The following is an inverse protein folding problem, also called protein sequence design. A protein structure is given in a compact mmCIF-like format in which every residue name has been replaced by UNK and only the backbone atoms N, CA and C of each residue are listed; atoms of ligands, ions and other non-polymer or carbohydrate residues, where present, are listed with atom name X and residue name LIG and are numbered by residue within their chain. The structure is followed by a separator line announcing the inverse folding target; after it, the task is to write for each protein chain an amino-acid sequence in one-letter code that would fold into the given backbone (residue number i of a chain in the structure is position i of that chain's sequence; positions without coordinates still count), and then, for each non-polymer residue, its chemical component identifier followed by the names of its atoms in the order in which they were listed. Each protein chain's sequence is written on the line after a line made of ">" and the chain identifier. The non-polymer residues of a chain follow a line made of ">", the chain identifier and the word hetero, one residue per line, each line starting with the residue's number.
data_IF_102899670324
#
_entry.id   IF_102899670324
#
_cell.length_a   1.000
_cell.length_b   1.000
_cell.length_c   1.000
_cell.angle_alpha   90.00
_cell.angle_beta   90.00
_cell.angle_gamma   90.00
#
_symmetry.space_group_name_H-M   'P 1'
#
loop_
_entity.id
_entity.type
_entity.pdbx_description
1 polymer ?
#
# COMPACT_ATOMS: atom_id res chain seq x y z
N UNK A 1 -22.05 18.53 -14.78
CA UNK A 1 -21.18 17.66 -14.64
C UNK A 1 -19.84 18.22 -14.93
N UNK A 2 -19.01 18.74 -14.28
CA UNK A 2 -17.47 18.74 -14.77
C UNK A 2 -16.77 17.71 -14.35
N UNK A 3 -16.01 17.45 -15.65
CA UNK A 3 -15.24 16.26 -15.75
C UNK A 3 -14.23 16.57 -14.35
N UNK A 4 -13.94 14.74 -14.02
CA UNK A 4 -13.07 14.99 -12.90
C UNK A 4 -11.60 15.07 -13.29
N UNK A 5 -11.03 15.86 -13.00
CA UNK A 5 -9.28 16.58 -13.12
C UNK A 5 -8.63 15.14 -13.94
N UNK A 6 -8.17 15.66 -14.42
CA UNK A 6 -6.91 14.17 -15.24
C UNK A 6 -6.50 13.99 -13.62
N UNK A 7 -5.90 14.30 -12.87
CA UNK A 7 -5.13 14.00 -11.24
C UNK A 7 -5.74 13.20 -10.53
N UNK A 8 -7.22 13.52 -10.49
CA UNK A 8 -8.00 12.69 -10.05
C UNK A 8 -8.35 11.07 -10.32
N UNK A 9 -8.30 10.98 -11.96
CA UNK A 9 -8.15 9.76 -12.31
C UNK A 9 -6.84 8.98 -12.53
N UNK A 10 -5.70 9.80 -12.06
CA UNK A 10 -4.78 8.72 -12.14
C UNK A 10 -4.04 8.53 -10.63
N UNK A 11 -5.10 9.21 -9.58
CA UNK A 11 -4.39 9.11 -7.91
C UNK A 11 -4.84 7.67 -7.92
N UNK A 12 -5.56 6.68 -8.14
CA UNK A 12 -5.70 5.43 -8.11
C UNK A 12 -4.67 4.36 -8.46
N UNK A 13 -4.63 4.65 -9.36
CA UNK A 13 -3.08 3.78 -10.31
C UNK A 13 -2.32 4.29 -9.55
N UNK A 14 -1.74 5.56 -9.14
CA UNK A 14 -0.56 5.69 -8.58
C UNK A 14 -0.24 5.14 -7.23
N UNK A 15 -1.52 5.16 -6.29
CA UNK A 15 -1.43 4.36 -5.06
C UNK A 15 -1.54 3.13 -5.17
N UNK A 16 -2.02 2.23 -6.32
CA UNK A 16 -1.37 0.97 -6.98
C UNK A 16 -0.16 0.48 -7.15
N UNK A 17 0.30 1.47 -8.06
CA UNK A 17 2.01 1.52 -8.03
C UNK A 17 2.78 1.41 -6.97
N UNK A 18 1.99 2.62 -6.15
CA UNK A 18 3.05 2.43 -4.53
C UNK A 18 3.09 1.37 -3.78
N UNK A 19 1.84 0.59 -3.69
CA UNK A 19 1.42 -0.55 -2.82
C UNK A 19 2.63 -1.07 -3.45
N UNK A 20 3.01 -1.82 -4.66
CA UNK A 20 3.69 -3.11 -5.75
C UNK A 20 4.92 -2.13 -5.10
N UNK A 21 5.65 -1.36 -5.18
CA UNK A 21 6.82 -0.44 -5.15
C UNK A 21 6.98 -0.94 -3.52
N UNK A 22 6.31 -0.53 -2.64
CA UNK A 22 6.47 -0.60 -1.48
C UNK A 22 6.86 -2.30 -0.96
N UNK A 23 6.08 -2.99 -1.54
CA UNK A 23 5.57 -4.30 -0.89
C UNK A 23 6.84 -4.79 -1.23
N UNK A 24 7.48 -4.65 -2.34
CA UNK A 24 9.12 -5.33 -3.27
C UNK A 24 10.05 -5.00 -2.50
N UNK A 25 10.27 -3.49 -1.95
CA UNK A 25 10.80 -3.00 -0.69
C UNK A 25 11.39 -3.61 0.50
N UNK A 26 10.24 -3.74 0.84
CA UNK A 26 9.63 -4.21 2.81
C UNK A 26 10.73 -5.59 2.25
N UNK A 27 9.80 -6.36 1.09
CA UNK A 27 10.23 -7.66 0.97
C UNK A 27 11.60 -8.23 0.64
N UNK A 28 12.46 -7.19 0.06
CA UNK A 28 13.92 -7.30 -0.31
C UNK A 28 14.45 -6.82 1.03
N UNK A 29 14.17 -6.08 1.84
CA UNK A 29 15.03 -5.72 3.52
C UNK A 29 14.18 -6.71 4.52
N UNK A 30 13.17 -7.39 4.32
CA UNK A 30 12.64 -8.40 5.81
C UNK A 30 12.70 -9.89 4.98
N UNK A 31 13.19 -10.16 3.78
CA UNK A 31 13.63 -11.78 3.54
C UNK A 31 14.75 -12.08 3.99
N UNK A 32 15.96 -11.39 3.69
CA UNK A 32 17.10 -11.09 4.10
C UNK A 32 17.28 -12.01 5.72
N UNK A 33 16.43 -11.11 6.73
CA UNK A 33 16.13 -11.28 8.26
C UNK A 33 15.64 -12.89 8.78
N UNK A 34 14.29 -12.68 8.13
CA UNK A 34 13.72 -14.12 8.46
C UNK A 34 13.81 -14.95 6.97
N UNK A 35 13.28 -16.17 7.18
CA UNK A 35 12.78 -17.51 6.26
C UNK A 35 11.85 -17.88 6.14
N UNK A 36 10.85 -17.47 7.18
CA UNK A 36 9.85 -17.37 7.82
C UNK A 36 8.61 -16.66 7.04
N UNK A 37 7.67 -17.40 5.90
CA UNK A 37 7.28 -16.56 5.13
C UNK A 37 5.99 -15.83 6.04
N UNK A 38 5.21 -16.22 6.81
CA UNK A 38 4.27 -15.88 7.64
C UNK A 38 4.95 -14.49 8.43
N UNK A 39 6.12 -14.48 9.11
CA UNK A 39 6.61 -13.29 9.57
C UNK A 39 7.23 -12.20 8.63
N UNK A 40 7.51 -12.21 7.18
CA UNK A 40 8.10 -11.72 6.39
C UNK A 40 6.42 -10.75 5.76
N UNK A 41 5.57 -12.03 5.60
CA UNK A 41 4.46 -11.26 5.39
C UNK A 41 3.63 -10.00 6.17
N UNK A 42 3.94 -10.52 7.24
CA UNK A 42 3.21 -9.49 8.74
C UNK A 42 3.83 -8.38 8.08
N UNK A 43 5.60 -8.60 8.32
CA UNK A 43 6.61 -7.30 8.75
C UNK A 43 6.60 -6.25 7.15
N UNK A 44 5.97 -6.76 6.06
CA UNK A 44 5.93 -6.51 5.13
C UNK A 44 4.85 -5.54 4.77
N UNK A 45 3.83 -6.17 5.18
CA UNK A 45 2.05 -5.70 4.86
C UNK A 45 2.04 -4.71 6.07
N UNK A 46 2.50 -4.76 7.06
CA UNK A 46 2.52 -3.71 8.34
C UNK A 46 2.58 -2.06 7.23
N UNK A 47 4.11 -1.87 8.02
CA UNK A 47 4.69 -0.90 7.45
C UNK A 47 3.83 -0.20 5.91
N UNK A 48 3.94 -0.91 4.53
CA UNK A 48 2.94 -0.92 3.39
C UNK A 48 1.86 -0.52 3.37
N UNK A 49 0.76 -0.99 4.60
CA UNK A 49 -0.75 -0.15 5.17
C UNK A 49 -0.83 1.04 5.39
N UNK A 50 0.40 0.78 6.46
CA UNK A 50 0.59 2.80 7.30
C UNK A 50 1.00 3.33 6.32
N UNK A 51 1.70 3.36 5.49
CA UNK A 51 2.46 4.36 4.44
C UNK A 51 1.19 4.58 3.72
N UNK A 52 0.69 3.68 3.09
CA UNK A 52 -0.67 4.61 1.79
C UNK A 52 -1.45 5.04 2.64
N UNK A 53 -1.86 4.32 3.75
CA UNK A 53 -3.00 5.36 4.42
C UNK A 53 -2.04 6.40 4.73
N UNK A 54 -1.04 7.10 5.49
CA UNK A 54 -0.95 8.39 5.34
C UNK A 54 -0.70 8.95 4.26
N UNK A 55 -0.36 8.74 3.50
CA UNK A 55 -0.39 9.07 1.59
C UNK A 55 -1.54 9.53 1.17
N UNK A 56 -2.64 8.38 1.42
CA UNK A 56 -3.85 9.22 0.45
C UNK A 56 -4.54 9.64 1.73
N UNK A 57 -4.60 9.96 3.13
CA UNK A 57 -5.27 11.02 3.71
C UNK A 57 -4.48 12.34 2.99
N UNK A 58 -2.87 12.23 3.07
CA UNK A 58 -2.32 13.76 2.89
C UNK A 58 -2.71 13.92 1.17
N UNK A 59 -3.16 13.17 0.27
CA UNK A 59 -3.70 13.32 -1.19
C UNK A 59 -4.85 14.17 -1.20
N UNK A 60 -5.79 13.52 0.12
CA UNK A 60 -7.00 13.93 0.64
C UNK A 60 -7.04 15.65 0.88
N UNK A 61 -6.48 15.60 1.87
CA UNK A 61 -6.31 17.05 2.31
C UNK A 61 -5.65 18.15 1.05
N UNK A 62 -4.93 17.69 0.36
CA UNK A 62 -4.11 18.28 -0.84
C UNK A 62 -5.33 18.77 -2.11
N UNK A 63 -5.78 17.28 -2.35
CA UNK A 63 -6.60 17.78 -3.44
C UNK A 63 -8.29 17.91 -3.34
N UNK A 64 -8.99 17.51 -1.95
CA UNK A 64 -10.06 17.43 -1.87
C UNK A 64 -10.50 18.59 -0.28
N UNK A 65 -9.22 19.62 0.08
CA UNK A 65 -9.05 20.59 1.28
C UNK A 65 -10.34 20.25 1.86
N UNK A 66 -10.21 18.74 2.61
CA UNK A 66 -10.51 17.78 3.25
C UNK A 66 -9.54 18.43 4.71
N UNK A 67 -9.86 19.24 5.66
CA UNK A 67 -9.13 19.76 6.81
C UNK A 67 -9.46 18.73 8.13
N UNK A 68 -10.63 18.44 7.63
CA UNK A 68 -11.07 17.73 9.28
C UNK A 68 -10.51 16.27 9.45
N UNK A 69 -9.34 15.96 9.67
CA UNK A 69 -8.68 14.93 9.60
C UNK A 69 -9.14 14.68 11.23
N UNK A 70 -10.02 14.13 12.04
CA UNK A 70 -10.20 13.59 13.24
C UNK A 70 -9.86 11.94 13.14
N UNK A 71 -9.28 11.18 14.50
CA UNK A 71 -8.61 10.35 14.77
C UNK A 71 -9.61 8.99 14.37
N UNK A 72 -10.92 9.41 14.45
CA UNK A 72 -12.06 8.57 13.80
C UNK A 72 -11.85 8.32 12.20
N UNK A 73 -11.78 9.73 11.65
CA UNK A 73 -11.38 9.03 10.22
C UNK A 73 -10.14 8.93 9.51
N UNK A 74 -8.84 8.72 10.22
CA UNK A 74 -7.64 7.94 10.18
C UNK A 74 -8.44 6.37 10.27
N UNK A 75 -8.75 6.11 11.25
CA UNK A 75 -9.63 4.61 11.87
C UNK A 75 -9.89 4.11 9.98
N UNK A 76 -10.76 4.83 10.00
CA UNK A 76 -11.83 4.50 8.75
C UNK A 76 -10.61 4.57 7.16
N UNK A 77 -10.26 5.60 7.21
CA UNK A 77 -8.47 5.53 5.95
C UNK A 77 -8.16 4.16 6.25
N UNK A 78 -7.41 3.67 7.43
CA UNK A 78 -7.01 2.47 7.53
C UNK A 78 -7.51 1.14 7.28
N UNK A 79 -8.85 1.32 7.58
CA UNK A 79 -9.86 -0.27 7.26
C UNK A 79 -10.30 -0.03 5.39
N UNK A 80 -10.12 1.38 4.92
CA UNK A 80 -10.51 0.83 3.77
C UNK A 80 -9.52 0.92 2.82
N UNK A 81 -7.90 0.87 3.29
CA UNK A 81 -7.27 0.65 2.84
C UNK A 81 -6.86 -0.90 2.85
N UNK A 82 -7.23 -1.88 3.80
CA UNK A 82 -6.96 -2.96 3.54
C UNK A 82 -7.31 -3.79 2.67
N UNK A 83 -8.31 -4.00 1.96
CA UNK A 83 -8.67 -4.74 0.55
C UNK A 83 -7.39 -4.25 -0.50
N UNK A 84 -6.79 -2.96 -0.64
CA UNK A 84 -6.37 -2.44 -1.65
C UNK A 84 -4.87 -3.31 -1.14
N UNK A 85 -4.14 -2.96 -0.07
CA UNK A 85 -3.33 -3.25 -0.03
C UNK A 85 -2.77 -4.81 -0.10
N UNK A 86 -3.89 -5.75 0.50
CA UNK A 86 -4.57 -7.27 0.60
C UNK A 86 -3.84 -7.61 -1.36
N UNK A 87 -4.80 -7.12 -2.11
CA UNK A 87 -4.73 -7.55 -3.18
C UNK A 87 -3.85 -6.96 -4.01
N UNK A 88 -3.13 -5.86 -4.28
CA UNK A 88 -2.26 -5.40 -5.10
C UNK A 88 -0.65 -6.08 -4.28
N UNK A 89 -0.83 -5.55 -2.61
CA UNK A 89 0.62 -6.42 -2.34
C UNK A 89 0.90 -7.76 -1.95
N UNK A 90 -0.68 -8.24 -2.09
CA UNK A 90 -0.90 -10.07 -1.97
C UNK A 90 0.06 -10.74 -3.51
N UNK A 91 -0.62 -10.22 -4.40
CA UNK A 91 -0.05 -10.59 -5.76
C UNK A 91 1.47 -9.92 -6.29
N UNK A 92 2.19 -9.03 -5.57
CA UNK A 92 3.13 -8.35 -5.39
C UNK A 92 4.62 -9.08 -4.65
N UNK A 93 3.95 -9.67 -3.41
CA UNK A 93 4.37 -10.15 -2.23
C UNK A 93 4.53 -12.01 -3.02
N UNK A 94 3.40 -12.40 -3.90
CA UNK A 94 3.83 -13.63 -3.69
C UNK A 94 4.07 -14.08 -5.08
N UNK A 95 4.17 -13.03 -6.07
CA UNK A 95 5.23 -13.17 -7.79
C UNK A 95 6.68 -12.87 -6.65
N UNK A 96 7.18 -12.40 -5.97
CA UNK A 96 8.55 -11.44 -5.81
C UNK A 96 9.06 -13.43 -4.60
N UNK A 97 7.89 -13.57 -3.58
CA UNK A 97 8.33 -14.48 -2.89
C UNK A 97 8.46 -15.93 -3.90
N UNK A 98 7.93 -16.10 -4.66
CA UNK A 98 7.72 -17.20 -6.06
C UNK A 98 9.25 -17.20 -6.55
N UNK A 99 9.19 -16.16 -7.03
CA UNK A 99 10.94 -15.33 -7.65
C UNK A 99 11.94 -16.05 -6.26
N UNK A 100 12.15 -16.01 -5.34
CA UNK A 100 12.77 -16.04 -3.97
C UNK A 100 13.52 -17.37 -3.89
N UNK A 101 11.83 -18.27 -3.71
CA UNK A 101 12.00 -19.86 -4.13
C UNK A 101 12.22 -20.66 -4.81
N UNK A 102 12.39 -20.19 -6.62
CA UNK A 102 13.17 -21.05 -7.59
C UNK A 102 14.77 -21.03 -7.47
N UNK A 103 15.59 -22.03 -7.01
CA UNK A 103 16.69 -21.99 -7.35
C UNK A 103 17.08 -22.12 -8.78
N UNK A 104 17.72 -20.95 -9.01
CA UNK A 104 18.29 -20.82 -10.11
C UNK A 104 19.11 -22.44 -10.68
#
# INVERSE_FOLDING_TARGET
>A
MTTPDLTQRFLPYFIWFLIVVLTNYFFSIFSKKTKSTGKILIAVFLPVWLIITVVKIVCDIIYLNEFNIYPVAFIGQLIENIPQVVIFGGIAFFLKYRKFKKPI
#
